data_IF_293971629239
#
_entry.id   IF_293971629239
#
_cell.length_a   1.000
_cell.length_b   1.000
_cell.length_c   1.000
_cell.angle_alpha   90.00
_cell.angle_beta   90.00
_cell.angle_gamma   90.00
#
_symmetry.space_group_name_H-M   'P 1'
#
loop_
_entity.id
_entity.type
_entity.pdbx_description
1 polymer ?
#
# COMPACT_ATOMS: atom_id res chain seq x y z
N UNK A 1 -10.27 -12.34 18.09
CA UNK A 1 -10.57 -10.78 18.11
C UNK A 1 -11.17 -10.29 18.48
N UNK A 2 -11.64 -9.66 19.81
CA UNK A 2 -12.32 -9.62 21.32
C UNK A 2 -11.98 -8.80 21.72
N UNK A 3 -10.90 -7.43 21.38
CA UNK A 3 -10.69 -6.39 22.28
C UNK A 3 -10.27 -5.12 21.45
N UNK A 4 -11.41 -4.90 21.05
CA UNK A 4 -12.28 -3.40 20.72
C UNK A 4 -13.43 -3.01 21.00
N UNK A 5 -14.50 -3.96 21.98
CA UNK A 5 -15.84 -3.68 22.60
C UNK A 5 -15.82 -2.88 23.75
N UNK A 6 -14.76 -2.61 24.49
CA UNK A 6 -15.02 -2.15 25.65
C UNK A 6 -14.24 -0.58 26.20
N UNK A 7 -15.01 0.19 26.29
CA UNK A 7 -14.49 1.88 26.04
C UNK A 7 -14.16 1.60 27.08
N UNK A 8 -12.51 1.86 27.48
CA UNK A 8 -12.01 2.39 28.66
C UNK A 8 -10.40 3.48 28.71
N UNK A 9 -11.07 4.88 28.94
CA UNK A 9 -10.20 5.87 29.24
C UNK A 9 -9.14 5.68 28.02
N UNK A 10 -9.11 6.93 27.17
CA UNK A 10 -7.90 7.43 26.66
C UNK A 10 -7.09 7.90 27.42
N UNK A 11 -6.05 6.85 27.96
CA UNK A 11 -4.39 7.67 28.63
C UNK A 11 -3.91 7.83 27.25
N UNK A 12 -3.31 8.82 27.22
CA UNK A 12 -2.09 9.99 26.23
C UNK A 12 -1.00 8.70 25.78
N UNK A 13 -0.98 7.80 24.64
CA UNK A 13 0.20 7.20 24.42
C UNK A 13 0.88 8.21 23.17
N UNK A 14 1.28 8.88 23.57
CA UNK A 14 2.76 9.81 22.76
C UNK A 14 3.54 8.62 22.13
N UNK A 15 2.97 8.31 20.85
CA UNK A 15 3.40 7.67 20.08
C UNK A 15 4.64 8.59 18.80
N UNK A 16 5.76 8.44 19.65
CA UNK A 16 6.93 8.95 18.78
C UNK A 16 7.07 7.97 17.49
N UNK A 17 6.49 8.59 16.96
CA UNK A 17 6.89 8.25 15.14
C UNK A 17 7.90 8.36 14.69
N UNK A 18 8.72 7.14 14.50
CA UNK A 18 10.00 6.81 14.25
C UNK A 18 9.54 7.01 12.60
N UNK A 19 10.08 8.12 11.98
CA UNK A 19 10.15 8.65 10.38
C UNK A 19 10.54 7.39 9.78
N UNK A 20 9.72 6.78 8.85
CA UNK A 20 10.98 5.69 8.21
C UNK A 20 12.04 6.25 7.29
N UNK A 21 13.09 5.60 8.00
CA UNK A 21 14.19 6.00 7.20
C UNK A 21 13.97 4.81 5.95
N UNK A 22 14.46 5.06 5.31
CA UNK A 22 14.72 4.38 3.98
C UNK A 22 16.13 3.92 4.41
N UNK A 23 16.34 2.18 4.31
CA UNK A 23 17.10 1.90 4.31
C UNK A 23 18.35 1.89 3.22
N UNK A 24 19.68 1.94 4.39
CA UNK A 24 20.95 1.91 3.32
C UNK A 24 20.51 0.76 2.12
N UNK A 25 20.09 -0.31 2.40
CA UNK A 25 20.06 -1.81 1.65
C UNK A 25 19.06 -1.29 0.36
N UNK A 26 17.97 -0.52 0.85
CA UNK A 26 16.78 -0.11 -0.20
C UNK A 26 17.58 0.64 -1.53
N UNK A 27 18.46 1.54 -0.93
CA UNK A 27 19.39 2.63 -1.51
C UNK A 27 20.09 1.61 -2.66
N UNK A 28 20.70 0.92 -1.86
CA UNK A 28 22.19 0.01 -2.86
C UNK A 28 21.35 -1.28 -3.96
N UNK A 29 20.06 -1.29 -3.44
CA UNK A 29 19.01 -2.13 -4.32
C UNK A 29 18.69 -1.41 -5.84
N UNK A 30 18.34 -0.31 -5.80
CA UNK A 30 18.19 0.30 -6.67
C UNK A 30 19.09 0.76 -7.54
N UNK A 31 19.44 0.44 -8.94
CA UNK A 31 19.89 0.68 -9.85
C UNK A 31 20.32 2.45 -10.17
N UNK A 32 19.26 3.20 -9.62
CA UNK A 32 18.71 4.53 -9.87
C UNK A 32 19.65 5.60 -9.06
N UNK A 33 20.42 5.51 -8.18
CA UNK A 33 20.53 6.03 -6.79
C UNK A 33 22.37 6.64 -7.64
N UNK A 34 22.50 7.57 -7.15
CA UNK A 34 23.79 8.41 -7.11
C UNK A 34 24.02 8.92 -8.87
N UNK A 35 22.82 8.65 -9.36
CA UNK A 35 22.83 9.55 -10.56
C UNK A 35 21.70 11.04 -11.03
N UNK A 36 21.85 11.53 -12.10
CA UNK A 36 20.67 12.37 -11.93
C UNK A 36 19.74 12.75 -12.49
N UNK A 37 17.96 12.89 -12.68
CA UNK A 37 16.94 12.27 -13.30
C UNK A 37 17.53 12.57 -14.98
N UNK A 38 18.28 13.39 -15.27
CA UNK A 38 18.43 14.11 -16.41
C UNK A 38 19.72 13.09 -17.28
N UNK A 39 19.92 12.31 -16.24
CA UNK A 39 20.74 11.45 -16.87
C UNK A 39 20.10 9.83 -17.87
N UNK A 40 21.20 9.72 -18.94
CA UNK A 40 20.95 8.41 -19.61
C UNK A 40 19.83 7.08 -18.90
N UNK A 41 18.28 7.41 -19.21
CA UNK A 41 17.52 6.09 -18.45
C UNK A 41 16.90 6.28 -17.57
N UNK A 42 17.72 7.48 -16.65
CA UNK A 42 17.03 7.97 -15.34
C UNK A 42 16.19 7.95 -15.10
N UNK A 43 14.92 8.02 -16.06
CA UNK A 43 13.25 8.54 -16.08
C UNK A 43 12.42 6.87 -15.51
N UNK A 44 13.54 6.10 -15.74
CA UNK A 44 12.74 4.71 -15.80
C UNK A 44 12.46 4.60 -14.25
N UNK A 45 13.03 5.16 -13.61
CA UNK A 45 12.30 5.35 -11.82
C UNK A 45 11.20 5.91 -11.93
N UNK A 46 10.79 6.85 -12.44
CA UNK A 46 9.08 7.02 -12.65
C UNK A 46 8.21 6.65 -13.22
N UNK A 47 8.79 5.96 -14.10
CA UNK A 47 8.01 4.99 -15.05
C UNK A 47 7.69 3.33 -14.18
N UNK A 48 8.82 2.79 -13.16
CA UNK A 48 8.41 1.84 -12.55
C UNK A 48 7.61 2.33 -11.47
N UNK A 49 7.91 3.41 -10.81
CA UNK A 49 7.07 3.91 -10.13
C UNK A 49 5.56 3.82 -10.15
N UNK A 50 5.10 4.26 -11.45
CA UNK A 50 3.90 4.73 -11.92
C UNK A 50 3.29 3.08 -11.89
N UNK A 51 4.07 2.39 -12.68
CA UNK A 51 4.00 0.33 -12.73
C UNK A 51 3.54 -0.16 -11.56
N UNK A 52 4.28 0.30 -10.47
CA UNK A 52 4.18 -0.19 -9.24
C UNK A 52 2.55 0.03 -8.69
N UNK A 53 2.39 1.27 -8.46
CA UNK A 53 0.96 1.74 -8.64
C UNK A 53 -0.37 1.04 -8.85
N UNK A 54 -0.14 0.30 -10.12
CA UNK A 54 -1.21 -0.99 -10.61
C UNK A 54 -1.34 -2.22 -9.54
N UNK A 55 0.37 -2.43 -9.03
CA UNK A 55 0.10 -3.56 -8.04
C UNK A 55 -0.04 -3.76 -6.93
N UNK A 56 0.10 -2.15 -6.45
CA UNK A 56 -0.24 -1.81 -5.37
C UNK A 56 -1.83 -1.93 -4.92
N UNK A 57 -2.39 -1.71 -5.83
CA UNK A 57 -4.26 -1.62 -6.00
C UNK A 57 -4.55 -2.56 -5.82
N UNK A 58 -3.59 -3.90 -6.64
CA UNK A 58 -4.00 -5.21 -6.35
C UNK A 58 -3.92 -5.87 -4.59
N UNK A 59 -3.09 -5.51 -4.36
CA UNK A 59 -2.62 -5.75 -3.09
C UNK A 59 -3.55 -5.08 -1.74
N UNK A 60 -3.86 -4.15 -2.06
CA UNK A 60 -5.28 -3.06 -1.84
C UNK A 60 -6.32 -4.09 -1.68
N UNK A 61 -6.71 -4.17 -2.51
CA UNK A 61 -8.43 -4.95 -2.86
C UNK A 61 -8.48 -6.42 -2.21
N UNK A 62 -7.00 -7.00 -2.05
CA UNK A 62 -7.13 -8.26 -2.14
C UNK A 62 -7.00 -8.09 -0.23
N UNK A 63 -6.17 -7.63 0.35
CA UNK A 63 -6.24 -6.87 1.94
C UNK A 63 -7.57 -6.71 2.25
N UNK A 64 -8.87 -6.17 1.72
CA UNK A 64 -10.12 -5.72 2.16
C UNK A 64 -10.85 -6.59 1.71
N UNK A 65 -10.52 -7.64 0.64
CA UNK A 65 -11.39 -8.86 0.70
C UNK A 65 -11.12 -9.36 1.64
N UNK A 66 -9.94 -10.12 2.00
CA UNK A 66 -9.77 -10.76 3.40
C UNK A 66 -10.35 -10.33 4.65
N UNK A 67 -10.34 -8.98 4.66
CA UNK A 67 -10.53 -8.46 5.63
C UNK A 67 -12.34 -8.81 6.11
N UNK A 68 -13.01 -8.42 4.96
CA UNK A 68 -14.20 -8.60 4.49
C UNK A 68 -14.85 -9.95 4.64
N UNK A 69 -13.55 -11.15 4.48
CA UNK A 69 -14.00 -12.39 4.76
C UNK A 69 -13.99 -12.76 5.91
N UNK A 70 -12.86 -12.14 6.69
CA UNK A 70 -12.79 -12.18 8.37
C UNK A 70 -14.50 -11.59 9.23
N UNK A 71 -14.85 -10.86 8.47
CA UNK A 71 -16.26 -10.85 9.28
C UNK A 71 -16.91 -11.64 8.55
N UNK A 72 -17.54 -12.48 7.93
CA UNK A 72 -18.03 -13.08 6.97
C UNK A 72 -17.98 -14.55 8.15
N UNK A 73 -16.88 -14.94 8.15
CA UNK A 73 -16.44 -16.39 8.81
C UNK A 73 -17.09 -15.88 10.54
N UNK A 74 -16.85 -14.39 11.09
CA UNK A 74 -17.28 -14.32 12.30
C UNK A 74 -19.11 -14.31 12.51
N UNK A 75 -19.81 -13.32 11.40
CA UNK A 75 -21.43 -14.10 11.20
C UNK A 75 -21.52 -15.36 11.27
N UNK A 76 -21.07 -16.15 10.23
CA UNK A 76 -21.41 -17.55 10.43
C UNK A 76 -21.23 -18.43 11.57
N UNK A 77 -20.29 -18.15 12.65
CA UNK A 77 -19.83 -18.57 13.31
C UNK A 77 -21.06 -18.18 14.83
N UNK A 78 -21.10 -16.80 14.89
CA UNK A 78 -22.16 -16.24 15.63
C UNK A 78 -23.70 -17.13 15.19
N UNK A 79 -23.74 -16.76 14.06
CA UNK A 79 -25.55 -17.86 13.94
C UNK A 79 -25.39 -19.04 14.20
N UNK A 80 -24.62 -19.66 13.44
CA UNK A 80 -24.26 -21.20 14.22
C UNK A 80 -25.24 -21.47 16.05
N UNK A 81 -23.49 -20.90 16.90
CA UNK A 81 -23.21 -20.83 18.09
C UNK A 81 -25.34 -20.13 18.44
N UNK A 82 -26.01 -19.51 17.95
CA UNK A 82 -26.75 -18.78 18.38
C UNK A 82 -28.26 -19.84 18.50
N UNK A 83 -28.34 -20.58 16.98
CA UNK A 83 -29.02 -21.34 16.57
C UNK A 83 -28.73 -22.63 17.53
N UNK A 84 -27.61 -23.28 17.63
CA UNK A 84 -27.70 -24.30 18.52
C UNK A 84 -28.09 -23.96 20.26
N UNK A 85 -27.74 -22.61 20.75
CA UNK A 85 -27.84 -22.63 21.96
C UNK A 85 -29.49 -21.92 22.77
N UNK A 86 -30.17 -21.37 21.66
CA UNK A 86 -31.65 -21.70 21.35
C UNK A 86 -32.56 -22.42 21.47
N UNK A 87 -32.23 -23.55 20.61
CA UNK A 87 -32.58 -24.87 20.56
C UNK A 87 -32.22 -25.66 22.57
N UNK A 88 -31.19 -25.77 22.82
CA UNK A 88 -30.82 -26.35 24.04
C UNK A 88 -31.20 -25.92 25.35
N UNK A 89 -31.52 -24.08 24.73
CA UNK A 89 -32.09 -23.59 26.07
C UNK A 89 -33.81 -23.52 25.94
N UNK A 90 -34.44 -23.97 24.42
CA UNK A 90 -35.82 -24.07 24.49
C UNK A 90 -36.12 -25.28 25.24
N UNK A 91 -35.07 -26.04 24.91
CA UNK A 91 -35.52 -28.18 25.49
C UNK A 91 -35.29 -28.25 26.52
N UNK A 92 -34.33 -26.99 27.47
CA UNK A 92 -34.28 -27.39 28.86
C UNK A 92 -35.10 -27.39 29.87
N UNK A 93 -34.62 -27.48 30.86
CA UNK A 93 -35.79 -27.69 32.07
C UNK A 93 -35.71 -26.80 32.80
N UNK A 94 -35.07 -25.25 32.33
CA UNK A 94 -34.92 -24.22 32.85
C UNK A 94 -36.60 -23.80 32.52
N UNK A 95 -36.95 -22.65 33.13
CA UNK A 95 -37.96 -21.72 33.18
C UNK A 95 -38.03 -20.39 33.81
N UNK A 96 -39.11 -19.71 33.50
CA UNK A 96 -39.66 -18.74 34.61
C UNK A 96 -38.93 -17.20 33.80
N UNK A 97 -38.44 -16.41 34.47
CA UNK A 97 -37.93 -15.03 33.97
C UNK A 97 -36.43 -15.50 33.87
N UNK A 98 -35.78 -16.70 34.35
CA UNK A 98 -34.25 -16.79 33.89
C UNK A 98 -33.93 -17.51 32.64
N UNK A 99 -35.16 -18.34 32.55
CA UNK A 99 -34.81 -19.21 30.98
C UNK A 99 -34.67 -17.49 29.70
N UNK A 100 -36.25 -16.87 29.98
CA UNK A 100 -35.99 -15.40 28.83
C UNK A 100 -35.10 -14.58 29.30
N UNK A 101 -34.24 -14.31 30.11
CA UNK A 101 -32.82 -13.78 30.49
C UNK A 101 -32.36 -14.37 29.42
N UNK A 102 -31.69 -15.91 29.61
CA UNK A 102 -31.02 -16.59 29.13
C UNK A 102 -30.94 -16.63 27.54
N UNK A 103 -32.09 -16.95 27.14
CA UNK A 103 -32.49 -16.88 25.64
C UNK A 103 -32.42 -14.99 24.98
N UNK A 104 -32.53 -14.08 25.60
CA UNK A 104 -32.26 -12.44 25.28
C UNK A 104 -31.02 -12.15 25.25
N UNK A 105 -29.96 -13.20 26.30
CA UNK A 105 -28.38 -12.79 26.21
C UNK A 105 -28.16 -13.71 24.57
N UNK A 106 -28.48 -14.56 24.58
CA UNK A 106 -28.32 -15.17 22.80
C UNK A 106 -28.81 -14.78 21.91
N UNK A 107 -30.09 -14.12 21.72
CA UNK A 107 -30.39 -13.23 21.13
C UNK A 107 -29.76 -12.29 20.57
N UNK A 108 -29.33 -10.69 22.10
CA UNK A 108 -28.39 -10.40 21.54
C UNK A 108 -26.89 -10.09 21.19
N UNK A 109 -26.43 -11.52 21.21
CA UNK A 109 -25.05 -11.62 20.78
C UNK A 109 -25.38 -11.90 19.23
N UNK A 110 -26.70 -13.36 18.82
CA UNK A 110 -26.78 -13.29 17.76
C UNK A 110 -26.73 -11.77 16.48
N UNK A 111 -27.14 -10.89 17.64
CA UNK A 111 -28.05 -9.58 16.99
C UNK A 111 -26.77 -8.93 16.85
N UNK A 112 -25.74 -8.80 18.13
CA UNK A 112 -24.63 -7.84 17.37
C UNK A 112 -23.84 -8.37 16.05
N UNK A 113 -23.99 -9.64 15.68
CA UNK A 113 -23.18 -9.77 14.28
C UNK A 113 -24.58 -9.41 13.08
N UNK A 114 -25.28 -8.88 13.29
CA UNK A 114 -26.09 -7.91 12.13
C UNK A 114 -25.40 -7.18 11.90
N UNK A 115 -24.58 -5.95 12.49
CA UNK A 115 -23.82 -5.39 12.42
C UNK A 115 -22.72 -5.25 11.78
N UNK A 116 -21.88 -6.55 12.02
CA UNK A 116 -21.03 -6.91 11.05
C UNK A 116 -21.41 -7.46 9.33
N UNK A 117 -22.54 -7.70 9.12
CA UNK A 117 -23.30 -7.74 7.82
C UNK A 117 -23.24 -6.30 7.23
N UNK A 118 -23.29 -5.30 7.49
CA UNK A 118 -23.69 -3.92 7.50
C UNK A 118 -21.80 -3.31 6.88
N UNK A 119 -20.81 -3.93 8.14
CA UNK A 119 -19.60 -3.77 8.17
C UNK A 119 -19.29 -4.36 6.76
N UNK A 120 -19.38 -5.58 6.11
CA UNK A 120 -18.84 -6.28 5.32
C UNK A 120 -19.63 -5.37 4.07
N UNK A 121 -20.53 -5.27 3.87
CA UNK A 121 -21.35 -3.90 2.63
C UNK A 121 -20.67 -3.05 2.48
N UNK A 122 -20.36 -1.93 3.84
CA UNK A 122 -19.30 -0.88 3.56
C UNK A 122 -17.98 -1.32 3.48
N UNK A 123 -17.70 -2.08 3.23
CA UNK A 123 -15.78 -2.45 3.25
C UNK A 123 -16.44 -2.83 1.82
N UNK A 124 -17.01 -3.40 1.10
CA UNK A 124 -16.96 -3.86 0.02
C UNK A 124 -17.31 -2.78 -0.98
N UNK A 125 -18.46 -1.92 -1.09
CA UNK A 125 -18.89 -0.66 -1.32
C UNK A 125 -18.27 0.36 -1.71
N UNK A 126 -17.39 1.43 -0.42
CA UNK A 126 -17.03 2.15 0.04
C UNK A 126 -15.45 1.86 0.07
N UNK A 127 -14.94 0.61 -0.17
CA UNK A 127 -13.32 0.57 -0.26
C UNK A 127 -13.04 -0.69 -1.39
N UNK A 128 -13.72 -1.67 -1.32
CA UNK A 128 -13.04 -2.30 -2.56
C UNK A 128 -13.47 -1.69 -3.66
N UNK A 129 -14.87 -1.83 -4.22
CA UNK A 129 -15.60 -1.49 -5.42
C UNK A 129 -14.74 -0.18 -5.83
N UNK A 130 -14.74 0.86 -4.74
CA UNK A 130 -13.93 2.00 -5.39
C UNK A 130 -12.86 2.02 -5.59
N UNK A 131 -11.74 0.98 -5.04
CA UNK A 131 -10.97 0.81 -5.88
C UNK A 131 -10.25 0.17 -7.36
N UNK A 132 -11.43 -1.10 -7.38
CA UNK A 132 -11.50 -1.94 -8.80
C UNK A 132 -11.76 -0.69 -9.85
N UNK A 133 -13.03 0.52 -9.52
CA UNK A 133 -13.24 1.23 -10.75
C UNK A 133 -12.19 2.39 -10.78
N UNK A 134 -11.41 2.71 -9.61
CA UNK A 134 -10.53 3.44 -9.54
C UNK A 134 -9.26 2.82 -10.34
N UNK A 135 -8.58 1.37 -10.53
CA UNK A 135 -7.92 0.78 -11.00
C UNK A 135 -7.95 0.45 -12.54
N UNK A 136 -9.53 0.45 -13.05
CA UNK A 136 -10.24 0.11 -13.94
C UNK A 136 -9.64 1.45 -14.78
N UNK A 137 -10.03 2.35 -14.39
CA UNK A 137 -10.22 3.67 -14.78
C UNK A 137 -8.59 4.15 -15.40
N UNK A 138 -7.58 4.14 -14.39
CA UNK A 138 -6.52 5.01 -14.31
C UNK A 138 -5.24 4.26 -15.26
N UNK A 139 -5.42 2.56 -15.38
CA UNK A 139 -4.53 1.68 -15.38
C UNK A 139 -5.26 1.18 -16.68
N UNK A 140 -5.80 1.16 -17.94
CA UNK A 140 -6.30 0.47 -18.49
C UNK A 140 -5.51 0.21 -19.64
N UNK A 141 -5.45 -1.00 -19.82
CA UNK A 141 -4.49 -1.87 -20.76
C UNK A 141 -4.91 -2.09 -22.05
N UNK A 142 -3.94 -1.74 -23.01
CA UNK A 142 -4.61 -1.89 -24.24
C UNK A 142 -4.36 -3.52 -24.65
N UNK A 143 -2.89 -4.45 -24.23
CA UNK A 143 -2.95 -5.55 -24.68
C UNK A 143 -1.90 -6.10 -23.81
N UNK A 144 -1.13 -5.96 -23.30
CA UNK A 144 0.44 -6.07 -22.50
C UNK A 144 0.15 -5.08 -21.26
N UNK A 145 0.56 -3.65 -21.96
CA UNK A 145 1.31 -2.36 -21.18
C UNK A 145 0.10 -1.70 -20.40
N UNK A 146 0.30 -0.67 -19.58
CA UNK A 146 -0.90 0.35 -18.96
C UNK A 146 -0.47 1.26 -19.96
N UNK A 147 -1.78 2.20 -20.74
CA UNK A 147 -1.47 3.02 -21.93
C UNK A 147 -0.97 3.91 -21.51
N UNK A 148 -1.39 4.73 -20.60
CA UNK A 148 -0.91 6.01 -19.78
C UNK A 148 0.51 5.79 -19.43
N UNK A 149 1.35 4.73 -18.55
CA UNK A 149 2.75 4.82 -18.85
C UNK A 149 3.61 4.60 -19.87
N UNK A 150 2.91 3.99 -21.49
CA UNK A 150 3.79 3.22 -21.90
C UNK A 150 3.63 4.97 -22.91
N UNK A 151 2.72 5.65 -22.75
CA UNK A 151 2.89 7.52 -23.29
C UNK A 151 3.34 8.11 -22.69
N UNK A 152 4.21 8.09 -21.21
CA UNK A 152 5.14 8.74 -20.93
C UNK A 152 6.76 8.04 -21.02
N UNK A 153 7.14 7.16 -21.31
CA UNK A 153 7.76 6.08 -21.72
C UNK A 153 8.33 6.80 -23.14
N UNK A 154 6.94 6.46 -24.00
CA UNK A 154 7.26 7.19 -25.83
C UNK A 154 8.24 8.65 -25.28
N UNK A 155 7.24 9.34 -24.38
CA UNK A 155 7.81 10.58 -24.37
C UNK A 155 9.29 11.16 -24.04
N UNK A 156 9.71 10.39 -22.88
CA UNK A 156 10.82 10.39 -22.56
C UNK A 156 12.01 9.87 -23.10
N UNK A 157 11.76 8.75 -23.63
CA UNK A 157 12.55 8.47 -25.28
C UNK A 157 12.65 9.45 -26.30
N UNK A 158 11.36 9.82 -26.56
CA UNK A 158 11.67 10.81 -27.45
C UNK A 158 12.51 12.25 -27.30
N UNK A 159 12.02 12.56 -26.14
CA UNK A 159 13.16 13.77 -25.14
C UNK A 159 14.74 13.40 -25.26
N UNK A 160 14.85 12.54 -24.75
CA UNK A 160 15.97 11.85 -24.40
C UNK A 160 17.03 11.27 -25.92
N UNK A 161 16.36 11.05 -26.97
CA UNK A 161 17.36 10.72 -28.69
C UNK A 161 18.09 11.44 -28.43
N UNK A 162 17.90 12.62 -29.24
CA UNK A 162 18.67 13.68 -29.28
C UNK A 162 19.71 13.91 -28.62
N UNK A 163 19.56 14.31 -26.79
CA UNK A 163 20.43 14.58 -25.75
C UNK A 163 21.40 13.45 -25.91
N UNK A 164 21.41 11.89 -26.10
CA UNK A 164 22.17 10.52 -26.34
C UNK A 164 22.84 10.82 -27.25
N UNK A 165 22.47 11.20 -28.66
CA UNK A 165 23.00 11.74 -29.61
C UNK A 165 24.38 12.78 -29.75
N UNK A 166 24.00 13.59 -29.25
CA UNK A 166 24.87 14.29 -28.78
C UNK A 166 25.88 14.13 -27.66
N UNK A 167 25.53 13.66 -26.56
CA UNK A 167 26.53 12.93 -25.51
C UNK A 167 27.18 12.00 -26.30
N UNK A 168 27.25 11.00 -27.17
CA UNK A 168 27.91 9.99 -27.95
C UNK A 168 29.00 10.83 -28.41
N UNK A 169 28.79 11.88 -29.35
CA UNK A 169 29.68 12.83 -30.08
C UNK A 169 30.62 13.47 -29.22
N UNK A 170 29.73 14.12 -27.93
CA UNK A 170 30.26 14.83 -27.33
C UNK A 170 32.20 13.93 -26.81
N UNK A 171 31.37 12.73 -26.44
CA UNK A 171 32.21 11.45 -26.22
C UNK A 171 33.28 11.03 -27.18
N UNK A 172 33.02 11.03 -28.17
CA UNK A 172 34.20 10.16 -29.20
C UNK A 172 34.90 11.75 -29.67
N UNK A 173 34.55 13.23 -29.82
CA UNK A 173 35.38 14.18 -29.95
C UNK A 173 36.26 14.01 -28.70
N UNK A 174 35.67 13.80 -27.33
CA UNK A 174 37.09 14.03 -26.70
C UNK A 174 37.79 12.89 -26.20
N UNK A 175 37.51 11.61 -27.23
CA UNK A 175 38.14 10.34 -26.78
C UNK A 175 39.36 10.99 -27.74
N UNK A 176 39.00 11.41 -29.01
CA UNK A 176 39.78 11.85 -30.12
C UNK A 176 41.00 12.39 -29.90
N UNK A 177 40.47 13.97 -28.70
CA UNK A 177 41.45 14.85 -28.53
C UNK A 177 42.22 14.67 -27.87
N UNK A 178 42.13 13.50 -26.55
CA UNK A 178 42.66 13.09 -25.82
C UNK A 178 43.79 12.37 -26.58
N UNK A 179 43.44 11.21 -27.74
CA UNK A 179 44.26 10.55 -27.94
C UNK A 179 45.39 11.06 -28.97
N UNK A 180 45.31 12.55 -29.60
CA UNK A 180 46.24 13.18 -29.95
C UNK A 180 47.00 14.07 -29.24
N UNK A 181 46.44 14.23 -28.25
CA UNK A 181 47.32 14.74 -26.85
C UNK A 181 47.91 14.40 -26.46
N UNK A 182 47.54 12.97 -26.58
CA UNK A 182 48.56 11.98 -25.54
C UNK A 182 49.90 11.69 -26.81
N UNK A 183 49.59 11.65 -27.96
CA UNK A 183 50.37 11.78 -28.86
C UNK A 183 51.67 12.85 -29.27
N UNK A 184 50.99 14.07 -28.73
CA UNK A 184 51.91 15.09 -28.42
C UNK A 184 52.66 15.23 -27.16
N UNK A 185 52.08 14.73 -26.85
CA UNK A 185 52.60 14.25 -25.10
C UNK A 185 54.03 13.94 -25.08
N UNK A 186 54.35 12.65 -25.60
CA UNK A 186 55.04 11.42 -26.48
C UNK A 186 56.00 12.40 -27.31
N UNK A 187 55.77 12.85 -28.53
CA UNK A 187 56.43 13.57 -29.60
C UNK A 187 57.27 14.78 -28.36
N UNK A 188 56.18 15.70 -28.02
CA UNK A 188 57.44 16.65 -27.20
C UNK A 188 58.44 15.85 -26.12
N UNK A 189 58.19 15.28 -25.55
CA UNK A 189 59.27 14.31 -24.63
C UNK A 189 59.90 13.88 -25.74
N UNK A 190 59.73 13.22 -26.42
CA UNK A 190 61.02 12.86 -27.83
C UNK A 190 61.79 13.85 -28.47
N UNK A 191 61.45 14.85 -28.65
CA UNK A 191 61.99 15.88 -29.42
C UNK A 191 63.02 16.51 -28.13
N UNK A 192 62.19 16.71 -26.69
CA UNK A 192 63.17 16.87 -25.41
C UNK A 192 64.62 16.38 -25.42
N UNK A 193 64.34 14.60 -25.37
CA UNK A 193 65.62 13.78 -25.28
C UNK A 193 66.27 14.36 -26.30
N UNK A 194 65.86 14.08 -27.45
CA UNK A 194 66.61 14.34 -29.27
C UNK A 194 67.57 15.94 -29.28
N UNK A 195 67.19 16.93 -28.75
CA UNK A 195 67.54 17.56 -28.34
C UNK A 195 68.64 18.42 -27.21
N UNK A 196 68.48 16.99 -26.14
CA UNK A 196 69.63 16.91 -25.19
C UNK A 196 70.75 16.27 -25.46
N UNK A 197 70.58 15.26 -26.82
CA UNK A 197 71.67 14.46 -27.49
C UNK A 197 72.97 15.07 -28.22
N UNK A 198 73.61 15.46 -27.70
CA UNK A 198 74.94 16.09 -27.91
C UNK A 198 75.44 15.28 -29.49
N UNK A 199 75.20 13.90 -29.49
CA UNK A 199 74.78 13.23 -30.92
C UNK A 199 74.34 13.24 -31.78
N UNK A 200 73.00 13.93 -31.46
CA UNK A 200 71.66 13.79 -32.65
C UNK A 200 72.24 14.54 -33.79
N UNK A 201 71.80 13.65 -34.44
CA UNK A 201 71.50 14.44 -36.18
C UNK A 201 70.76 15.87 -36.57
N UNK A 202 71.01 16.70 -37.27
CA UNK A 202 69.87 17.62 -37.71
C UNK A 202 68.60 17.28 -37.87
N UNK A 203 69.11 15.90 -39.01
CA UNK A 203 67.72 14.96 -39.35
C UNK A 203 66.81 14.67 -38.52
N UNK A 204 67.11 14.22 -37.33
CA UNK A 204 66.78 13.41 -35.99
C UNK A 204 65.97 14.67 -35.50
N UNK A 205 66.13 15.93 -35.51
CA UNK A 205 65.63 17.07 -34.84
C UNK A 205 64.91 17.35 -35.44
N UNK A 206 65.28 17.73 -36.78
CA UNK A 206 63.65 18.44 -38.07
C UNK A 206 62.49 17.39 -37.86
N UNK A 207 62.88 16.29 -37.89
CA UNK A 207 61.93 14.95 -37.96
C UNK A 207 61.02 15.11 -36.93
N UNK A 208 61.78 15.25 -35.56
CA UNK A 208 61.09 15.33 -34.27
C UNK A 208 60.43 16.58 -33.87
N UNK A 209 60.92 17.90 -34.40
CA UNK A 209 60.52 19.06 -34.54
C UNK A 209 58.96 18.56 -35.53
N UNK A 210 58.87 18.34 -36.87
CA UNK A 210 57.90 18.21 -37.82
C UNK A 210 56.72 17.76 -36.76
N UNK A 211 56.79 16.76 -36.49
CA UNK A 211 56.32 15.48 -35.72
C UNK A 211 55.43 16.34 -34.62
N UNK A 212 56.11 16.76 -33.34
CA UNK A 212 55.30 18.19 -32.47
C UNK A 212 54.40 18.99 -33.54
N UNK A 213 55.29 19.90 -34.47
CA UNK A 213 54.04 21.02 -35.20
C UNK A 213 52.88 20.10 -35.64
N UNK A 214 53.01 18.73 -36.11
CA UNK A 214 51.78 18.40 -36.83
C UNK A 214 50.71 17.62 -35.52
N UNK A 215 51.30 16.97 -34.45
CA UNK A 215 50.11 16.93 -33.77
C UNK A 215 49.38 17.97 -32.73
N UNK A 216 50.53 19.25 -32.86
CA UNK A 216 49.95 20.46 -32.31
C UNK A 216 48.52 21.13 -32.82
N UNK A 217 49.03 21.44 -34.22
CA UNK A 217 47.96 21.79 -35.39
C UNK A 217 46.02 20.80 -34.75
N UNK A 218 46.53 19.16 -35.06
CA UNK A 218 45.61 18.25 -35.01
C UNK A 218 44.98 18.61 -33.74
N UNK A 219 45.89 18.34 -32.54
CA UNK A 219 45.54 18.29 -31.40
C UNK A 219 44.92 19.81 -31.24
N UNK A 220 44.83 20.75 -31.84
CA UNK A 220 44.05 22.13 -31.28
C UNK A 220 42.55 21.96 -32.27
N UNK A 221 42.61 21.33 -33.98
CA UNK A 221 41.94 21.02 -34.25
C UNK A 221 40.40 20.26 -33.67
N UNK A 222 41.27 19.43 -32.62
CA UNK A 222 39.96 18.16 -32.48
C UNK A 222 39.52 19.17 -30.96
N UNK A 223 40.43 19.79 -29.90
CA UNK A 223 39.98 20.59 -29.30
C UNK A 223 39.16 21.33 -29.27
N UNK A 224 39.08 22.60 -30.45
CA UNK A 224 37.98 23.16 -30.96
C UNK A 224 36.87 22.79 -31.33
N UNK A 225 37.02 21.26 -32.09
CA UNK A 225 35.52 20.56 -32.73
C UNK A 225 35.09 19.94 -31.14
N UNK A 226 35.95 19.57 -30.07
CA UNK A 226 35.55 18.94 -29.07
C UNK A 226 34.72 20.43 -27.95
N UNK A 227 35.51 21.55 -28.09
CA UNK A 227 34.78 22.49 -27.44
C UNK A 227 33.19 23.23 -28.40
N UNK A 228 33.41 22.88 -29.46
CA UNK A 228 31.90 23.29 -30.31
C UNK A 228 31.30 22.54 -29.53
N UNK A 229 31.12 21.32 -29.88
CA UNK A 229 30.28 20.39 -29.12
C UNK A 229 29.54 20.67 -27.64
N UNK A 230 30.52 20.82 -26.93
CA UNK A 230 30.18 21.37 -25.32
C UNK A 230 29.28 22.31 -25.38
N UNK A 231 29.46 23.39 -26.28
CA UNK A 231 28.80 24.82 -26.43
C UNK A 231 27.49 24.41 -27.11
N UNK A 232 27.08 23.47 -28.17
CA UNK A 232 26.06 22.98 -28.61
C UNK A 232 25.15 22.23 -27.12
N UNK A 233 25.68 21.32 -26.50
CA UNK A 233 25.43 20.81 -25.51
C UNK A 233 24.88 21.86 -24.19
N UNK A 234 25.29 22.61 -24.28
CA UNK A 234 25.25 24.25 -23.02
C UNK A 234 24.13 24.88 -23.84
N UNK A 235 24.02 24.39 -24.58
CA UNK A 235 22.49 25.51 -25.75
C UNK A 235 21.18 24.82 -25.54
N UNK A 236 21.60 23.61 -26.00
CA UNK A 236 20.36 22.45 -25.81
C UNK A 236 20.03 21.74 -24.22
N UNK A 237 20.86 21.88 -23.07
CA UNK A 237 20.43 21.81 -22.20
C UNK A 237 19.12 22.07 -21.32
N UNK A 238 18.89 23.57 -21.16
CA UNK A 238 18.14 23.90 -20.57
C UNK A 238 16.66 23.61 -21.39
N UNK A 239 16.54 23.63 -22.38
CA UNK A 239 15.41 22.77 -23.46
C UNK A 239 14.96 21.47 -22.72
N UNK A 240 16.18 20.85 -22.70
CA UNK A 240 16.15 19.42 -22.88
C UNK A 240 15.51 19.10 -21.49
N UNK A 241 16.10 19.87 -20.54
CA UNK A 241 16.14 19.42 -18.95
C UNK A 241 14.65 19.95 -18.54
N UNK A 242 13.92 21.33 -18.93
CA UNK A 242 12.71 21.45 -18.69
C UNK A 242 11.79 20.90 -19.75
N UNK A 243 11.83 19.63 -20.50
CA UNK A 243 10.99 18.96 -21.31
C UNK A 243 10.60 17.85 -20.51
N UNK A 244 12.20 17.39 -20.30
CA UNK A 244 12.12 16.14 -19.31
C UNK A 244 11.46 16.04 -17.95
N UNK A 245 11.37 17.56 -17.39
CA UNK A 245 10.92 17.71 -16.09
C UNK A 245 8.88 17.78 -16.42
N UNK A 246 8.94 18.45 -17.60
CA UNK A 246 7.43 18.68 -17.73
C UNK A 246 6.80 16.90 -17.86
N UNK A 247 7.46 16.12 -18.25
CA UNK A 247 7.12 14.83 -18.41
C UNK A 247 6.87 14.25 -16.99
N UNK A 248 7.82 14.58 -16.20
CA UNK A 248 8.00 13.97 -14.85
C UNK A 248 6.86 14.73 -13.99
N UNK A 249 6.60 16.02 -13.91
CA UNK A 249 5.43 16.62 -13.91
C UNK A 249 4.04 15.63 -13.54
N UNK A 250 4.05 15.44 -14.76
CA UNK A 250 2.78 14.53 -15.45
C UNK A 250 2.70 13.34 -14.67
N UNK A 251 3.94 12.73 -14.45
CA UNK A 251 4.07 11.02 -13.72
C UNK A 251 3.47 11.57 -11.92
N UNK A 252 3.90 12.68 -11.70
CA UNK A 252 3.95 13.01 -10.34
C UNK A 252 2.69 13.62 -10.13
N UNK A 253 1.64 13.85 -10.75
CA UNK A 253 0.74 13.84 -10.91
C UNK A 253 -0.43 12.82 -10.69
N UNK A 254 -0.17 11.88 -11.87
CA UNK A 254 -0.90 10.13 -11.72
C UNK A 254 -0.22 9.96 -10.61
N UNK A 255 0.74 9.90 -10.25
CA UNK A 255 1.10 9.27 -8.64
C UNK A 255 -0.02 10.06 -7.39
N UNK A 256 0.23 11.18 -7.50
CA UNK A 256 -0.49 12.28 -6.33
C UNK A 256 -2.17 11.61 -6.51
N UNK A 257 -2.87 11.34 -7.92
CA UNK A 257 -4.40 10.72 -8.08
C UNK A 257 -4.32 9.82 -7.27
N UNK A 258 -3.38 8.65 -7.31
CA UNK A 258 -3.42 6.57 -6.37
C UNK A 258 -3.08 7.60 -5.20
N UNK A 259 -2.07 8.49 -4.80
CA UNK A 259 -2.31 8.19 -3.19
C UNK A 259 -2.99 8.55 -2.85
N UNK A 260 -4.10 10.21 -3.25
CA UNK A 260 -4.94 10.62 -2.65
C UNK A 260 -6.18 9.43 -2.75
N UNK A 261 -6.47 8.79 -3.37
CA UNK A 261 -7.39 7.71 -3.43
C UNK A 261 -6.91 6.45 -2.24
N UNK A 262 -5.96 6.39 -1.89
CA UNK A 262 -5.97 5.47 -0.66
C UNK A 262 -6.08 6.50 0.43
N UNK A 263 -5.42 7.16 0.59
CA UNK A 263 -6.01 8.37 1.70
C UNK A 263 -7.87 8.22 1.86
N UNK A 264 -8.44 8.55 0.95
CA UNK A 264 -9.93 8.22 1.13
C UNK A 264 -10.34 7.08 1.32
N UNK A 265 -9.48 6.11 0.76
CA UNK A 265 -10.42 4.76 1.10
C UNK A 265 -9.48 4.30 2.35
N UNK A 266 -8.76 4.71 3.05
CA UNK A 266 -8.56 4.36 4.03
C UNK A 266 -9.39 5.03 5.56
N UNK A 267 -9.83 6.30 4.76
CA UNK A 267 -11.25 6.83 5.73
C UNK A 267 -11.93 6.38 5.46
N UNK A 268 -12.75 5.94 4.43
CA UNK A 268 -13.84 5.08 4.19
C UNK A 268 -13.57 3.80 4.90
N UNK A 269 -12.57 3.20 4.72
CA UNK A 269 -12.50 1.68 5.80
C UNK A 269 -12.48 2.11 7.49
N UNK A 270 -11.67 2.87 7.99
CA UNK A 270 -12.37 4.08 9.44
C UNK A 270 -13.78 4.09 9.66
N UNK A 271 -14.17 4.69 8.85
CA UNK A 271 -15.79 4.76 8.75
C UNK A 271 -16.37 3.89 8.80
N UNK A 272 -16.33 2.44 7.78
CA UNK A 272 -16.86 1.35 7.96
C UNK A 272 -16.74 0.40 9.00
N UNK A 273 -15.97 0.78 9.68
CA UNK A 273 -15.59 -0.68 10.73
C UNK A 273 -15.85 0.11 12.30
N UNK A 274 -16.31 1.63 12.59
CA UNK A 274 -16.97 2.08 13.64
C UNK A 274 -18.37 2.18 13.58
N UNK A 275 -18.33 1.58 14.93
CA UNK A 275 -19.92 1.22 15.43
C UNK A 275 -20.50 1.85 16.61
N UNK A 276 -19.14 2.32 17.03
CA UNK A 276 -19.74 3.25 18.45
C UNK A 276 -21.15 4.29 18.59
N UNK A 277 -21.61 4.09 17.45
CA UNK A 277 -22.47 5.22 17.74
C UNK A 277 -23.65 4.54 16.51
N UNK A 278 -23.32 3.39 16.42
CA UNK A 278 -24.64 2.49 15.49
C UNK A 278 -26.33 2.72 16.56
N UNK A 279 -27.06 2.73 15.74
CA UNK A 279 -28.53 2.73 16.42
C UNK A 279 -28.91 1.16 16.76
N UNK A 280 -28.26 0.46 15.88
CA UNK A 280 -29.08 -1.09 16.02
C UNK A 280 -27.92 -1.53 17.12
N UNK A 281 -27.10 -1.53 16.98
CA UNK A 281 -26.35 -1.68 18.84
C UNK A 281 -26.52 -1.09 20.11
N UNK A 282 -27.19 -0.03 19.72
CA UNK A 282 -27.24 1.16 20.94
C UNK A 282 -29.17 0.12 21.52
N UNK A 283 -30.05 0.11 20.16
CA UNK A 283 -31.52 -0.47 20.60
C UNK A 283 -31.56 -2.55 20.97
N UNK A 284 -30.14 -3.04 20.72
CA UNK A 284 -30.36 -4.25 21.05
C UNK A 284 -29.56 -3.99 22.18
N UNK A 285 -28.66 -3.49 22.80
CA UNK A 285 -27.80 -3.43 23.93
C UNK A 285 -29.12 -2.79 24.98
N UNK A 286 -30.05 -1.84 24.59
CA UNK A 286 -31.59 -1.35 25.46
C UNK A 286 -31.96 -2.72 25.63
N UNK A 287 -32.56 -3.39 24.62
CA UNK A 287 -33.50 -4.68 24.69
C UNK A 287 -32.95 -5.18 25.35
N UNK A 288 -31.23 -6.11 25.74
CA UNK A 288 -30.97 -7.03 26.11
C UNK A 288 -30.64 -6.40 27.97
N UNK A 289 -30.37 -5.22 28.09
CA UNK A 289 -30.62 -4.45 29.28
C UNK A 289 -31.62 -4.76 30.11
N UNK A 290 -33.25 -4.70 30.09
CA UNK A 290 -34.41 -4.55 29.92
C UNK A 290 -35.04 -6.07 30.11
N UNK A 291 -34.56 -6.39 29.48
CA UNK A 291 -34.71 -8.53 29.77
C UNK A 291 -33.94 -8.72 30.91
N UNK A 292 -32.86 -8.05 31.53
CA UNK A 292 -32.07 -8.39 32.58
C UNK A 292 -32.59 -7.67 34.04
N UNK A 293 -33.30 -6.89 33.75
CA UNK A 293 -34.42 -6.07 34.37
C UNK A 293 -35.49 -5.96 34.95
N UNK A 294 -36.30 -7.21 33.59
CA UNK A 294 -37.46 -8.13 34.14
C UNK A 294 -37.22 -9.80 34.71
N UNK A 295 -35.42 -10.02 34.94
CA UNK A 295 -35.26 -11.06 35.33
C UNK A 295 -35.51 -10.71 37.33
N UNK A 296 -36.76 -11.44 37.20
CA UNK A 296 -37.31 -11.67 38.70
C UNK A 296 -36.69 -12.77 39.42
N UNK A 297 -35.79 -13.13 40.48
CA UNK A 297 -35.82 -14.19 41.25
C UNK A 297 -36.84 -14.51 42.12
N UNK A 298 -37.92 -13.18 42.69
CA UNK A 298 -38.76 -13.73 43.50
C UNK A 298 -40.01 -14.38 42.98
N UNK A 299 -40.04 -13.98 41.48
CA UNK A 299 -41.48 -14.47 40.52
C UNK A 299 -40.63 -16.04 40.68
N UNK A 300 -39.68 -16.34 39.73
CA UNK A 300 -39.34 -17.46 39.62
C UNK A 300 -39.38 -18.81 40.63
N UNK A 301 -38.89 -18.41 41.92
CA UNK A 301 -38.78 -19.31 43.43
C UNK A 301 -40.41 -19.29 43.60
N UNK A 302 -41.17 -18.27 43.60
CA UNK A 302 -42.59 -18.14 44.01
C UNK A 302 -43.22 -19.47 43.03
N UNK A 303 -42.79 -19.29 41.70
CA UNK A 303 -43.48 -19.94 40.70
C UNK A 303 -43.18 -21.62 41.12
N UNK A 304 -42.39 -21.96 41.38
CA UNK A 304 -41.83 -22.94 41.65
C UNK A 304 -42.47 -23.44 43.02
N UNK A 305 -42.18 -23.03 43.91
CA UNK A 305 -42.99 -24.05 45.15
C UNK A 305 -44.68 -23.71 44.93
N UNK A 306 -45.26 -23.10 44.54
CA UNK A 306 -46.81 -22.87 43.88
C UNK A 306 -46.72 -24.57 43.27
N UNK A 307 -45.88 -24.46 42.11
CA UNK A 307 -46.31 -25.66 41.39
C UNK A 307 -45.10 -27.57 41.60
N UNK A 308 -44.15 -27.23 42.24
CA UNK A 308 -43.90 -28.01 42.77
C UNK A 308 -42.82 -28.56 44.38
N UNK A 309 -43.64 -27.59 45.14
CA UNK A 309 -42.53 -26.98 46.21
C UNK A 309 -44.23 -27.51 47.52
N UNK A 310 -43.76 -26.48 48.46
CA UNK A 310 -44.84 -26.48 49.81
C UNK A 310 -45.96 -26.30 49.28
N UNK A 311 -46.01 -25.33 48.32
CA UNK A 311 -47.67 -24.68 48.41
C UNK A 311 -48.97 -25.42 47.54
N UNK A 312 -48.26 -26.87 46.86
CA UNK A 312 -48.73 -27.62 46.27
C UNK A 312 -49.94 -28.45 47.19
N UNK A 313 -50.93 -28.80 46.70
CA UNK A 313 -52.08 -29.34 47.57
C UNK A 313 -51.78 -30.56 47.97
N UNK A 314 -51.53 -30.98 49.21
CA UNK A 314 -51.39 -32.39 49.41
C UNK A 314 -52.94 -33.15 50.08
N UNK A 315 -53.21 -33.74 49.45
CA UNK A 315 -54.24 -34.37 50.05
C UNK A 315 -53.85 -35.53 50.95
N UNK A 316 -53.66 -35.72 52.09
CA UNK A 316 -53.72 -36.44 53.18
C UNK A 316 -54.62 -37.85 53.42
N UNK A 317 -54.04 -38.79 53.90
CA UNK A 317 -54.93 -39.86 54.16
C UNK A 317 -55.96 -39.74 54.97
N UNK A 318 -57.12 -39.48 54.91
CA UNK A 318 -58.62 -39.64 55.69
C UNK A 318 -59.02 -41.11 55.58
N UNK A 319 -59.78 -40.82 56.85
CA UNK A 319 -60.40 -42.36 56.64
C UNK A 319 -61.55 -42.90 55.58
N UNK A 320 -61.35 -43.93 54.90
CA UNK A 320 -62.28 -44.30 54.40
C UNK A 320 -62.73 -45.61 54.38
N UNK A 321 -64.62 -44.94 53.99
CA UNK A 321 -65.34 -46.77 54.71
C UNK A 321 -65.19 -48.04 53.24
N UNK A 322 -64.78 -49.00 53.46
CA UNK A 322 -64.79 -50.36 52.41
C UNK A 322 -65.97 -50.21 52.04
N UNK A 323 -65.60 -49.86 50.23
CA UNK A 323 -66.56 -50.12 49.54
C UNK A 323 -67.10 -51.13 48.94
N UNK A 324 -68.27 -51.55 48.35
CA UNK A 324 -68.83 -52.66 48.33
C UNK A 324 -68.35 -52.77 46.77
N UNK A 325 -67.89 -52.12 46.67
CA UNK A 325 -66.92 -52.63 45.04
C UNK A 325 -66.03 -53.66 45.68
N UNK A 326 -65.16 -53.77 46.49
CA UNK A 326 -63.86 -54.40 47.19
C UNK A 326 -64.66 -56.15 48.01
N UNK A 327 -66.23 -56.17 47.72
CA UNK A 327 -66.91 -57.28 48.68
C UNK A 327 -67.04 -58.25 47.48
#
# INVERSE_FOLDING_TARGET
MLVWVLGIGMGTMTCVRLQTQTTPEEILSNPWHDRGFCDPDQYQAALHRCQNGYESCDLFIKAFEERASLERDYIAAIYNWSKIWQKEINESQEFGTNKKTWLAAIRAGAQAAYTHTDIVERIQNDVIDPMIAFKKQNYAKSIIHIRKIKEFEKEFENLQKPWLKLLSKINDAKESYHEKHRKLKKAEQAKKIIDSNIGATEEEKTETQTSVNVYTKESANLRSKYEQLINEMKDLRPHYENSMKRVLDRTHEFERERLNKFKQLFNAFYNAINIQNDPYIIEMSTAFQNAIAAHDIEADTQWWNKHYGSDTNTSWPEFEELSDKSI
#
